data_IF_561010142222
#
_entry.id   IF_561010142222
#
_cell.length_a   1.000
_cell.length_b   1.000
_cell.length_c   1.000
_cell.angle_alpha   90.00
_cell.angle_beta   90.00
_cell.angle_gamma   90.00
#
_symmetry.space_group_name_H-M   'P 1'
#
loop_
_entity.id
_entity.type
_entity.pdbx_description
1 polymer ?
#
# COMPACT_ATOMS: atom_id res chain seq x y z
N UNK A 1 9.80 15.72 -21.94
CA UNK A 1 9.28 15.43 -20.69
C UNK A 1 9.81 16.48 -19.92
N UNK A 2 10.61 17.71 -19.85
CA UNK A 2 10.63 18.69 -19.67
C UNK A 2 9.81 20.15 -19.28
N UNK A 3 8.07 19.41 -20.23
CA UNK A 3 7.50 20.43 -20.70
C UNK A 3 6.07 20.53 -20.22
N UNK A 4 6.10 20.19 -19.03
CA UNK A 4 4.71 19.89 -18.20
C UNK A 4 4.61 20.45 -17.21
N UNK A 5 5.75 20.77 -16.56
CA UNK A 5 5.88 21.49 -15.06
C UNK A 5 6.24 23.16 -15.31
N UNK A 6 5.59 24.17 -15.37
CA UNK A 6 5.41 25.42 -15.43
C UNK A 6 5.14 26.00 -13.76
N UNK A 7 3.90 25.03 -13.42
CA UNK A 7 3.60 25.37 -12.00
C UNK A 7 3.29 23.95 -11.56
N UNK A 8 3.40 23.19 -10.10
CA UNK A 8 3.46 22.06 -9.66
C UNK A 8 1.93 21.49 -9.40
N UNK A 9 1.20 21.21 -10.97
CA UNK A 9 -0.18 21.21 -10.31
C UNK A 9 -0.36 19.27 -10.87
N UNK A 10 0.54 19.20 -9.66
CA UNK A 10 0.72 17.61 -9.38
C UNK A 10 -0.71 16.81 -8.82
N UNK A 11 -1.70 16.32 -9.56
CA UNK A 11 -3.02 16.20 -9.29
C UNK A 11 -3.15 14.56 -9.53
N UNK A 12 -2.02 13.90 -10.57
CA UNK A 12 -2.37 12.59 -10.47
C UNK A 12 -1.64 11.40 -9.81
N UNK A 13 -0.30 11.66 -9.41
CA UNK A 13 0.24 10.68 -8.46
C UNK A 13 -0.31 10.73 -7.13
N UNK A 14 -0.67 11.89 -6.69
CA UNK A 14 -1.06 12.41 -5.63
C UNK A 14 -2.28 11.47 -5.37
N UNK A 15 -2.90 12.00 -6.32
CA UNK A 15 -4.74 10.87 -6.57
C UNK A 15 -4.74 9.32 -6.54
N UNK A 16 -3.02 9.15 -7.28
CA UNK A 16 -3.36 7.38 -7.32
C UNK A 16 -2.78 7.26 -5.56
N UNK A 17 -1.70 7.85 -5.06
CA UNK A 17 -1.55 7.50 -3.64
C UNK A 17 -2.51 7.44 -2.83
N UNK A 18 -3.46 8.63 -2.94
CA UNK A 18 -4.17 8.78 -1.97
C UNK A 18 -5.61 7.10 -2.27
N UNK A 19 -5.56 6.88 -3.66
CA UNK A 19 -6.12 5.31 -3.57
C UNK A 19 -5.91 4.70 -3.65
N UNK A 20 -4.77 4.27 -3.22
CA UNK A 20 -3.72 3.16 -3.31
C UNK A 20 -3.51 2.77 -1.63
N UNK A 21 -3.47 3.91 -0.94
CA UNK A 21 -2.66 4.04 0.29
C UNK A 21 -4.10 4.04 1.07
N UNK A 22 -5.67 4.70 0.85
CA UNK A 22 -6.71 4.29 1.63
C UNK A 22 -7.57 3.25 0.71
N UNK A 23 -7.16 2.70 0.38
CA UNK A 23 -7.37 0.99 -0.33
C UNK A 23 -6.65 -0.07 0.68
N UNK A 24 -5.82 -0.08 1.13
CA UNK A 24 -4.95 -0.97 1.97
C UNK A 24 -6.03 -1.04 3.18
N UNK A 25 -6.47 -0.26 4.14
CA UNK A 25 -7.34 0.06 5.50
C UNK A 25 -8.70 -0.47 5.00
N UNK A 26 -9.34 -0.12 3.91
CA UNK A 26 -10.49 -0.85 3.24
C UNK A 26 -10.62 -2.31 3.19
N UNK A 27 -9.48 -2.99 2.82
CA UNK A 27 -9.08 -4.31 2.35
C UNK A 27 -9.08 -4.88 3.28
N UNK A 28 -8.21 -4.68 4.52
CA UNK A 28 -7.77 -5.23 5.91
C UNK A 28 -9.09 -5.09 6.64
N UNK A 29 -10.31 -4.15 6.05
CA UNK A 29 -11.33 -4.31 7.43
C UNK A 29 -12.28 -5.21 6.60
N UNK A 30 -12.48 -5.33 5.18
CA UNK A 30 -13.08 -6.29 4.30
C UNK A 30 -12.70 -7.49 5.21
N UNK A 31 -11.38 -8.32 5.12
CA UNK A 31 -10.28 -9.41 5.48
C UNK A 31 -11.22 -9.63 6.72
N UNK A 32 -11.35 -8.59 7.50
CA UNK A 32 -11.63 -9.03 9.16
C UNK A 32 -13.13 -9.86 8.83
N UNK A 33 -13.80 -9.30 8.02
CA UNK A 33 -15.59 -9.94 7.94
C UNK A 33 -15.82 -10.92 7.01
N UNK A 34 -14.41 -11.79 6.28
CA UNK A 34 -14.49 -12.82 5.57
C UNK A 34 -14.99 -14.12 5.98
N UNK A 35 -15.96 -14.61 4.99
CA UNK A 35 -16.65 -16.32 5.03
C UNK A 35 -15.69 -17.33 5.45
N UNK A 36 -14.83 -17.20 4.72
CA UNK A 36 -13.70 -18.22 4.91
C UNK A 36 -12.30 -17.76 5.15
N UNK A 37 -10.82 -18.88 5.79
CA UNK A 37 -9.95 -18.26 5.66
C UNK A 37 -9.26 -17.98 3.94
N UNK A 38 -9.40 -18.42 3.10
CA UNK A 38 -9.16 -18.31 2.11
C UNK A 38 -9.70 -17.04 1.34
N UNK A 39 -10.78 -16.48 1.57
CA UNK A 39 -11.71 -15.32 1.46
C UNK A 39 -10.70 -14.37 2.04
N UNK A 40 -10.33 -14.47 3.47
CA UNK A 40 -9.35 -13.59 4.18
C UNK A 40 -7.88 -13.36 3.87
N UNK A 41 -7.26 -14.62 3.23
CA UNK A 41 -6.21 -14.27 2.39
C UNK A 41 -6.70 -14.02 1.21
N UNK A 42 -7.21 -13.89 0.52
CA UNK A 42 -7.63 -12.90 -0.73
C UNK A 42 -7.58 -11.51 -0.27
N UNK A 43 -8.29 -11.30 0.17
CA UNK A 43 -8.88 -9.35 0.71
C UNK A 43 -7.05 -9.30 1.44
N UNK A 44 -6.81 -9.73 2.12
CA UNK A 44 -5.49 -9.70 2.60
C UNK A 44 -4.23 -9.74 1.52
N UNK A 45 -4.21 -10.37 0.67
CA UNK A 45 -3.82 -10.72 -0.81
C UNK A 45 -3.97 -8.92 -1.52
N UNK A 46 -4.91 -8.80 -1.63
CA UNK A 46 -5.11 -7.25 -2.34
C UNK A 46 -4.91 -6.56 -1.30
N UNK A 47 -4.92 -6.48 -0.07
CA UNK A 47 -4.01 -5.16 0.71
C UNK A 47 -2.09 -4.86 0.65
N UNK A 48 -2.22 -6.30 0.42
CA UNK A 48 -0.94 -6.62 -0.10
C UNK A 48 -0.33 -6.11 -1.29
N UNK A 49 -0.99 -5.48 -2.58
CA UNK A 49 -0.79 -5.06 -3.82
C UNK A 49 -0.96 -3.88 -3.55
N UNK A 50 -1.87 -2.86 -3.04
CA UNK A 50 -2.44 -1.56 -2.84
C UNK A 50 -1.63 -1.19 -1.49
N UNK A 51 -0.55 -1.37 -0.48
CA UNK A 51 0.50 -0.78 0.27
C UNK A 51 2.03 -1.11 -0.60
N UNK A 52 1.98 -2.15 -1.62
CA UNK A 52 3.03 -2.11 -2.92
C UNK A 52 3.26 -1.02 -3.65
N UNK A 53 1.80 -0.83 -4.53
CA UNK A 53 1.84 0.36 -5.53
C UNK A 53 1.66 1.40 -4.17
N UNK A 54 1.28 1.81 -3.15
CA UNK A 54 1.57 3.09 -2.13
C UNK A 54 2.71 3.47 -1.82
N UNK A 55 4.03 2.50 -1.83
CA UNK A 55 5.42 2.28 -1.74
C UNK A 55 6.16 2.86 -2.89
N UNK A 56 5.59 2.62 -4.08
CA UNK A 56 6.23 2.77 -5.37
C UNK A 56 5.73 4.30 -5.41
N UNK A 57 4.53 4.81 -5.03
CA UNK A 57 4.25 5.84 -5.14
C UNK A 57 4.62 7.12 -4.65
N UNK A 58 5.03 6.57 -3.23
CA UNK A 58 6.03 7.29 -2.28
C UNK A 58 7.46 7.68 -2.99
N UNK A 59 8.14 6.79 -3.65
CA UNK A 59 9.29 6.24 -4.26
C UNK A 59 9.45 7.52 -5.39
N UNK A 60 8.39 7.35 -6.55
CA UNK A 60 8.05 8.58 -7.28
C UNK A 60 7.91 9.80 -7.20
N UNK A 61 7.02 10.26 -6.19
CA UNK A 61 7.34 11.57 -5.60
C UNK A 61 8.65 11.94 -5.04
N UNK A 62 9.40 11.40 -4.25
CA UNK A 62 10.49 11.41 -3.91
C UNK A 62 11.37 11.61 -5.32
N UNK A 63 11.18 11.39 -6.15
CA UNK A 63 12.54 11.19 -7.08
C UNK A 63 12.22 12.21 -7.79
N UNK A 64 10.91 12.74 -8.01
CA UNK A 64 10.27 13.49 -8.47
C UNK A 64 10.29 15.27 -7.95
N UNK A 65 11.06 15.19 -6.56
CA UNK A 65 11.28 16.30 -6.10
C UNK A 65 10.09 17.09 -5.49
N UNK A 66 8.78 16.19 -5.03
CA UNK A 66 7.46 16.68 -4.72
C UNK A 66 7.40 16.08 -3.03
N UNK A 67 8.17 15.29 -2.55
CA UNK A 67 8.59 14.86 -0.79
C UNK A 67 9.86 15.32 -0.88
N UNK A 68 10.11 16.04 0.53
CA UNK A 68 11.44 15.94 1.04
C UNK A 68 12.00 14.36 1.77
N UNK A 69 13.39 14.20 1.58
CA UNK A 69 13.91 13.37 1.89
C UNK A 69 13.43 12.84 3.63
N UNK A 70 12.91 13.36 4.27
CA UNK A 70 12.27 13.33 5.59
C UNK A 70 10.76 12.94 5.24
N UNK A 71 10.06 13.26 4.54
CA UNK A 71 8.78 13.29 4.42
C UNK A 71 8.29 11.90 3.98
N UNK A 72 9.25 11.40 2.75
CA UNK A 72 9.30 10.26 2.45
C UNK A 72 9.93 9.28 3.44
N UNK A 73 10.82 9.50 4.36
CA UNK A 73 11.47 8.66 5.24
C UNK A 73 10.04 7.93 6.22
N UNK A 74 9.57 9.36 6.72
CA UNK A 74 8.57 9.20 7.52
C UNK A 74 7.36 8.11 7.40
N UNK A 75 6.96 8.39 6.11
CA UNK A 75 5.62 7.97 5.04
C UNK A 75 6.04 6.64 4.86
N UNK A 76 7.24 6.15 4.38
CA UNK A 76 7.78 5.37 3.77
C UNK A 76 7.67 3.63 5.14
N UNK A 77 8.62 4.38 6.01
CA UNK A 77 8.71 3.29 7.19
C UNK A 77 7.34 3.03 7.62
N UNK A 78 6.25 4.02 7.71
CA UNK A 78 4.99 2.86 8.18
C UNK A 78 4.68 1.96 7.02
N UNK A 79 4.64 2.63 5.68
CA UNK A 79 4.26 1.67 4.70
C UNK A 79 4.90 0.45 4.66
N UNK A 80 6.19 0.41 4.94
CA UNK A 80 7.02 -0.80 5.26
C UNK A 80 6.64 -1.82 6.16
N UNK A 81 6.31 -0.67 7.79
CA UNK A 81 5.62 -1.46 8.43
C UNK A 81 4.37 -2.10 8.38
N UNK A 82 3.45 -1.55 7.37
CA UNK A 82 2.38 -2.52 7.45
C UNK A 82 2.66 -3.22 6.25
N UNK A 83 3.59 -3.16 5.70
CA UNK A 83 3.42 -4.41 3.97
C UNK A 83 4.07 -5.86 4.91
N UNK A 84 4.75 -5.49 6.02
CA UNK A 84 5.57 -6.36 6.78
C UNK A 84 4.49 -7.37 7.25
N UNK A 85 3.56 -6.24 7.99
CA UNK A 85 2.52 -7.00 8.80
C UNK A 85 1.54 -7.71 8.32
N UNK A 86 1.45 -7.09 7.05
CA UNK A 86 0.19 -8.03 5.84
C UNK A 86 0.56 -9.44 5.84
N UNK A 87 2.10 -9.16 5.19
CA UNK A 87 2.39 -10.48 5.08
C UNK A 87 2.87 -11.27 5.87
N UNK A 88 3.24 -10.92 7.46
CA UNK A 88 3.31 -11.86 8.06
C UNK A 88 1.85 -12.60 8.59
N UNK A 89 0.30 -11.65 8.41
CA UNK A 89 -0.60 -11.90 8.56
C UNK A 89 -1.09 -13.38 7.23
N UNK A 90 -0.74 -13.22 6.44
CA UNK A 90 -0.88 -13.89 5.25
C UNK A 90 -0.25 -15.35 4.95
N UNK A 91 1.00 -15.36 5.42
CA UNK A 91 1.82 -16.53 5.91
C UNK A 91 1.07 -17.69 6.92
N UNK A 92 0.80 -16.72 7.78
CA UNK A 92 0.46 -17.79 9.24
C UNK A 92 -1.09 -17.93 8.88
N UNK A 93 -2.04 -17.37 8.18
CA UNK A 93 -3.40 -17.63 7.63
C UNK A 93 -2.97 -19.38 6.46
N UNK A 94 -1.83 -18.97 5.44
CA UNK A 94 -1.68 -19.94 4.58
C UNK A 94 -1.14 -21.37 5.70
N UNK A 95 -0.19 -21.02 6.53
CA UNK A 95 0.12 -22.27 7.71
C UNK A 95 -0.99 -23.23 7.88
N UNK A 96 -1.91 -22.21 8.77
CA UNK A 96 -3.46 -22.32 8.99
C UNK A 96 -4.65 -23.13 8.02
N UNK A 97 -4.33 -22.88 6.80
CA UNK A 97 -5.29 -23.73 6.21
C UNK A 97 -4.52 -25.19 5.37
N UNK A 98 -3.41 -24.99 5.22
CA UNK A 98 -2.90 -26.15 5.07
C UNK A 98 -2.24 -27.48 5.78
N UNK A 99 -2.69 -26.99 7.41
CA UNK A 99 -2.70 -27.95 8.76
C UNK A 99 -3.99 -28.13 8.89
N UNK A 100 -5.31 -27.89 8.54
CA UNK A 100 -5.91 -28.65 8.42
C UNK A 100 -7.39 -28.93 7.57
#
# INVERSE_FOLDING_TARGET
YQFLCAEKKEFVLSKQLLRSGTSVGAMVREAVHAETKNDFKHKMGIAQKEINETIYWLELLKETDYLTQEQFESINADAIEIIKLITSIIKSTKANINNG
#
